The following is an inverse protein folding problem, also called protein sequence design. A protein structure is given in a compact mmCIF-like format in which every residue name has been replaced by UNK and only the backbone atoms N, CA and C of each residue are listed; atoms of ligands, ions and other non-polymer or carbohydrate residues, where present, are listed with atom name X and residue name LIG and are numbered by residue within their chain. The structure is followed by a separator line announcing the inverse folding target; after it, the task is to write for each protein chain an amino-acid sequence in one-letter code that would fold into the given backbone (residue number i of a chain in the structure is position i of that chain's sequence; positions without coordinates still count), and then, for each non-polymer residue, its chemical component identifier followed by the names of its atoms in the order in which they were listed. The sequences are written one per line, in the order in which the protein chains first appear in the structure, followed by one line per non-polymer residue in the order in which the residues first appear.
data_IF_550280812523
#
_entry.id   IF_550280812523
#
_cell.length_a   1.000
_cell.length_b   1.000
_cell.length_c   1.000
_cell.angle_alpha   90.00
_cell.angle_beta   90.00
_cell.angle_gamma   90.00
#
_symmetry.space_group_name_H-M   'P 1'
#
loop_
_entity.id
_entity.type
_entity.pdbx_description
1 polymer ?
#
# COMPACT_ATOMS: atom_id res chain seq x y z
N UNK A 1 -13.15 27.50 35.29
CA UNK A 1 -13.97 28.27 33.67
C UNK A 1 -12.89 26.87 33.36
N UNK A 2 -12.76 26.14 32.64
CA UNK A 2 -12.14 25.02 31.76
C UNK A 2 -12.08 24.99 30.77
N UNK A 3 -11.38 25.52 29.90
CA UNK A 3 -10.92 26.12 27.96
C UNK A 3 -11.38 24.80 27.36
N UNK A 4 -12.27 24.30 26.51
CA UNK A 4 -12.63 23.23 25.88
C UNK A 4 -12.21 24.51 24.64
N UNK A 5 -10.93 23.23 23.91
CA UNK A 5 -10.23 24.05 22.59
C UNK A 5 -10.73 23.09 21.87
N UNK A 6 -11.14 23.64 20.59
CA UNK A 6 -11.61 22.37 19.32
C UNK A 6 -10.20 21.30 18.90
N UNK A 7 -10.84 20.37 19.17
CA UNK A 7 -10.04 19.24 18.74
C UNK A 7 -9.72 19.53 17.04
N UNK A 8 -8.84 19.61 16.78
CA UNK A 8 -8.82 19.53 14.47
C UNK A 8 -9.06 17.84 13.88
N UNK A 9 -9.88 18.05 13.68
CA UNK A 9 -10.66 17.06 12.93
C UNK A 9 -10.62 17.19 11.51
N UNK A 10 -9.04 17.27 11.01
CA UNK A 10 -8.66 17.51 9.39
C UNK A 10 -6.96 17.46 8.96
N UNK A 11 -6.46 16.47 10.29
CA UNK A 11 -5.25 15.82 9.94
C UNK A 11 -4.53 14.91 9.47
N UNK A 12 -5.24 13.69 9.47
CA UNK A 12 -5.14 12.24 9.22
C UNK A 12 -4.97 12.00 7.38
N UNK A 13 -6.03 12.42 6.62
CA UNK A 13 -5.66 12.10 4.95
C UNK A 13 -4.22 12.46 4.73
N UNK A 14 -4.08 13.36 4.86
CA UNK A 14 -2.75 14.38 4.55
C UNK A 14 -1.11 13.40 4.97
N UNK A 15 -1.89 12.45 5.48
CA UNK A 15 -1.10 11.12 6.85
C UNK A 15 -0.05 10.70 5.73
N UNK A 16 -1.01 9.59 5.69
CA UNK A 16 -0.92 8.39 4.60
C UNK A 16 -0.12 8.40 3.35
N UNK A 17 -0.53 9.69 2.52
CA UNK A 17 -0.26 10.37 1.11
C UNK A 17 0.98 11.14 1.48
N UNK A 18 1.56 11.95 2.08
CA UNK A 18 2.57 12.08 2.32
C UNK A 18 3.42 11.06 3.23
N UNK A 19 3.47 10.10 4.06
CA UNK A 19 4.26 8.82 4.28
C UNK A 19 4.89 8.51 2.70
N UNK A 20 4.07 7.91 2.03
CA UNK A 20 4.04 7.45 0.40
C UNK A 20 5.12 8.02 -0.47
N UNK A 21 4.65 9.45 -0.90
CA UNK A 21 5.51 10.61 -1.39
C UNK A 21 7.02 10.42 -0.57
N UNK A 22 7.39 10.99 0.62
CA UNK A 22 8.65 10.92 1.42
C UNK A 22 9.00 9.61 1.03
N UNK A 23 8.45 8.39 0.87
CA UNK A 23 9.48 6.88 0.41
C UNK A 23 9.75 6.64 -0.93
N UNK A 24 8.87 7.37 -2.12
CA UNK A 24 9.07 7.71 -3.75
C UNK A 24 10.32 8.16 -3.50
N UNK A 25 9.91 9.54 -2.50
CA UNK A 25 11.41 10.75 -2.55
C UNK A 25 12.62 9.73 -2.07
N UNK A 26 12.53 9.28 -1.14
CA UNK A 26 14.01 8.41 -0.85
C UNK A 26 14.17 7.44 -1.24
N UNK A 27 13.30 6.76 -1.99
CA UNK A 27 13.74 5.70 -3.30
C UNK A 27 14.35 6.79 -4.49
N UNK A 28 14.12 7.70 -5.25
CA UNK A 28 14.90 8.54 -5.78
C UNK A 28 16.11 8.35 -5.79
N UNK A 29 15.95 9.11 -4.26
CA UNK A 29 17.52 9.63 -4.02
C UNK A 29 18.82 8.94 -3.82
N UNK A 30 17.91 7.45 -3.69
CA UNK A 30 18.58 6.52 -3.62
C UNK A 30 19.26 5.75 -4.66
N UNK A 31 18.68 5.61 -5.40
CA UNK A 31 18.57 5.30 -7.26
C UNK A 31 19.63 6.12 -7.82
N UNK A 32 19.77 7.38 -7.51
CA UNK A 32 21.16 8.28 -8.03
C UNK A 32 22.22 8.38 -7.49
N UNK A 33 22.22 7.20 -6.82
CA UNK A 33 23.42 7.20 -5.58
C UNK A 33 23.81 5.95 -6.30
N UNK A 34 23.09 4.92 -6.96
CA UNK A 34 23.54 3.51 -7.73
C UNK A 34 24.12 3.77 -8.92
N UNK A 35 24.82 2.44 -9.33
CA UNK A 35 25.17 2.34 -10.33
C UNK A 35 24.11 2.00 -11.30
N UNK A 36 23.85 2.26 -12.64
CA UNK A 36 22.86 1.34 -13.34
C UNK A 36 22.71 -0.15 -13.45
N UNK A 37 23.99 -0.53 -13.37
CA UNK A 37 23.50 -2.06 -13.39
C UNK A 37 22.98 -2.31 -12.30
N UNK A 38 23.03 -1.95 -10.79
CA UNK A 38 22.46 -2.37 -9.41
C UNK A 38 20.83 -2.05 -9.04
N UNK A 39 20.15 -0.73 -10.38
CA UNK A 39 19.00 -0.56 -10.34
C UNK A 39 17.95 -1.84 -10.36
N UNK A 40 18.67 -2.99 -11.43
CA UNK A 40 17.63 -4.10 -11.24
C UNK A 40 18.50 -5.27 -11.11
N UNK A 41 17.39 -6.39 -10.32
CA UNK A 41 17.51 -7.68 -10.40
C UNK A 41 16.42 -8.76 -10.75
N UNK A 42 17.10 -9.94 -10.73
CA UNK A 42 15.88 -11.04 -11.62
C UNK A 42 15.34 -12.09 -10.35
N UNK A 43 13.93 -11.97 -10.38
CA UNK A 43 13.67 -13.11 -9.97
C UNK A 43 12.68 -14.25 -10.79
N UNK A 44 13.03 -15.33 -10.69
CA UNK A 44 12.63 -16.38 -11.88
C UNK A 44 12.41 -15.87 -13.40
N UNK A 45 13.50 -14.97 -13.47
CA UNK A 45 13.37 -15.02 -14.90
C UNK A 45 13.15 -13.19 -15.26
N UNK A 46 12.53 -12.65 -14.34
CA UNK A 46 11.64 -11.31 -14.80
C UNK A 46 12.41 -9.99 -13.54
N UNK A 47 13.01 -8.94 -14.43
CA UNK A 47 13.46 -7.92 -14.06
C UNK A 47 12.76 -7.12 -13.16
N UNK A 48 12.73 -7.13 -11.93
CA UNK A 48 12.43 -6.04 -11.20
C UNK A 48 13.54 -5.10 -10.59
N UNK A 49 12.81 -3.59 -10.16
CA UNK A 49 13.37 -2.67 -10.04
C UNK A 49 14.05 -3.06 -7.83
N UNK A 50 15.35 -2.76 -8.06
CA UNK A 50 16.03 -3.61 -7.00
C UNK A 50 15.74 -2.46 -5.43
N UNK A 51 15.38 -0.79 -6.28
CA UNK A 51 15.17 0.21 -4.90
C UNK A 51 13.56 0.08 -4.24
N UNK A 52 12.61 -0.78 -4.86
CA UNK A 52 11.48 -0.83 -4.28
C UNK A 52 11.16 -2.40 -4.32
N UNK A 53 11.39 -3.72 -4.55
CA UNK A 53 11.41 -4.74 -4.64
C UNK A 53 13.00 -5.25 -3.94
N UNK A 54 12.28 -6.15 -3.46
CA UNK A 54 13.93 -6.95 -2.49
C UNK A 54 13.61 -8.48 -2.89
N UNK A 55 14.44 -9.59 -2.69
CA UNK A 55 14.27 -10.74 -3.11
C UNK A 55 13.92 -11.25 -2.06
N UNK A 56 14.02 -10.76 -1.08
CA UNK A 56 13.38 -11.50 0.68
C UNK A 56 11.91 -11.10 0.65
N UNK A 57 11.55 -10.35 0.07
CA UNK A 57 9.61 -9.93 -0.20
C UNK A 57 9.22 -10.71 -1.03
N UNK A 58 10.01 -11.16 -2.20
CA UNK A 58 9.39 -12.40 -2.94
C UNK A 58 9.53 -13.55 -2.52
N UNK A 59 10.58 -13.89 -2.12
CA UNK A 59 10.15 -15.20 -1.27
C UNK A 59 9.57 -15.76 -0.18
N UNK A 60 9.52 -14.66 0.85
CA UNK A 60 7.83 -14.16 1.60
C UNK A 60 6.48 -14.30 1.16
N UNK A 61 6.73 -14.11 -0.51
CA UNK A 61 5.43 -13.59 -0.78
C UNK A 61 4.94 -15.35 -1.45
N UNK A 62 6.11 -15.88 -1.66
CA UNK A 62 5.87 -17.47 -2.02
C UNK A 62 4.88 -18.52 -0.87
N UNK A 63 4.90 -18.06 0.51
CA UNK A 63 4.32 -18.40 1.33
C UNK A 63 2.94 -17.09 1.64
N UNK A 64 2.79 -16.75 1.00
CA UNK A 64 1.58 -15.42 1.15
C UNK A 64 0.21 -16.26 0.94
N UNK A 65 -0.87 -16.36 2.08
CA UNK A 65 -2.17 -16.93 1.66
C UNK A 65 -3.17 -15.59 1.71
N UNK A 66 -4.01 -15.85 0.54
CA UNK A 66 -4.88 -14.62 0.87
C UNK A 66 -6.08 -15.41 0.82
N UNK A 67 -7.14 -14.48 1.90
CA UNK A 67 -8.58 -15.10 2.28
C UNK A 67 -8.98 -15.53 1.10
N UNK A 68 -10.43 -15.99 1.45
CA UNK A 68 -11.67 -16.38 0.26
C UNK A 68 -12.40 -15.20 -0.53
N UNK A 69 -12.28 -13.86 0.49
CA UNK A 69 -12.61 -12.72 0.08
C UNK A 69 -11.70 -11.70 -0.60
N UNK A 70 -10.54 -11.82 -0.19
CA UNK A 70 -9.80 -11.38 -0.78
C UNK A 70 -9.69 -10.81 -2.66
N UNK A 71 -9.77 -9.93 -2.71
CA UNK A 71 -9.46 -9.20 -4.39
C UNK A 71 -7.92 -8.72 -4.63
N UNK A 72 -7.62 -9.05 -5.67
CA UNK A 72 -5.72 -8.71 -6.17
C UNK A 72 -6.05 -8.25 -6.98
N UNK A 73 -5.75 -6.71 -7.28
CA UNK A 73 -5.46 -6.15 -8.58
C UNK A 73 -4.29 -6.33 -8.78
N UNK A 74 -4.09 -6.67 -10.58
CA UNK A 74 -2.95 -6.93 -10.58
C UNK A 74 -2.95 -6.30 -12.11
N UNK A 75 -1.94 -5.71 -12.90
CA UNK A 75 -1.57 -4.84 -13.57
C UNK A 75 0.30 -4.73 -13.68
N UNK A 76 0.00 -4.59 -15.11
CA UNK A 76 2.36 -4.61 -15.62
C UNK A 76 2.22 -2.99 -14.96
N UNK A 77 3.08 -2.58 -14.78
CA UNK A 77 3.20 -1.27 -14.16
C UNK A 77 3.02 -0.22 -15.68
N UNK A 78 2.62 0.96 -14.82
CA UNK A 78 2.02 2.13 -15.79
C UNK A 78 0.89 1.71 -16.67
N UNK A 79 0.20 0.71 -16.00
CA UNK A 79 -1.30 0.47 -17.14
C UNK A 79 -2.56 1.03 -16.85
N UNK A 80 -2.36 2.28 -15.71
CA UNK A 80 -3.21 2.98 -15.23
C UNK A 80 -3.81 2.31 -14.22
N UNK A 81 -3.49 1.64 -13.10
CA UNK A 81 -3.44 0.88 -11.60
C UNK A 81 -3.99 2.36 -10.88
N UNK A 82 -3.24 3.63 -10.79
CA UNK A 82 -3.70 4.79 -10.12
C UNK A 82 -5.40 4.88 -10.35
N UNK A 83 -5.53 4.72 -11.99
CA UNK A 83 -7.30 4.72 -12.25
C UNK A 83 -7.95 4.02 -11.69
N UNK A 84 -7.81 2.61 -11.87
CA UNK A 84 -7.95 1.47 -11.29
C UNK A 84 -8.82 1.59 -9.62
N UNK A 85 -7.62 2.21 -9.16
CA UNK A 85 -7.49 2.08 -7.36
C UNK A 85 -8.77 3.33 -6.76
N UNK A 86 -8.49 4.09 -7.69
CA UNK A 86 -9.67 5.11 -7.63
C UNK A 86 -11.00 4.66 -7.88
N UNK A 87 -11.18 3.87 -8.52
CA UNK A 87 -12.72 3.42 -9.24
C UNK A 87 -12.88 2.36 -7.89
N UNK A 88 -12.33 1.56 -7.96
CA UNK A 88 -12.11 0.03 -6.66
C UNK A 88 -12.79 1.01 -5.20
N UNK A 89 -11.97 1.91 -4.45
CA UNK A 89 -12.27 2.85 -3.65
C UNK A 89 -13.57 3.19 -3.32
N UNK A 90 -13.90 3.74 -4.63
CA UNK A 90 -15.15 4.49 -4.80
C UNK A 90 -16.28 3.58 -4.66
N UNK A 91 -16.50 2.36 -5.31
CA UNK A 91 -17.38 1.01 -5.22
C UNK A 91 -17.47 0.65 -3.74
N UNK A 92 -16.49 0.64 -3.48
CA UNK A 92 -16.58 -0.15 -1.87
C UNK A 92 -16.91 0.87 -0.78
N UNK A 93 -16.55 2.15 -0.77
CA UNK A 93 -17.27 3.20 -0.31
C UNK A 93 -18.62 3.35 -0.18
N UNK A 94 -18.73 2.97 -1.85
CA UNK A 94 -20.73 3.24 -1.85
C UNK A 94 -21.29 1.72 -1.54
N UNK A 95 -20.63 0.81 -1.89
CA UNK A 95 -21.35 -0.42 -0.98
C UNK A 95 -21.57 -1.01 0.08
N UNK A 96 -20.66 0.06 0.81
CA UNK A 96 -20.68 0.01 2.28
C UNK A 96 -21.68 1.34 2.89
N UNK A 97 -21.87 2.11 2.26
CA UNK A 97 -22.37 3.03 2.70
C UNK A 97 -24.06 2.64 2.59
N UNK A 98 -24.55 2.11 1.52
CA UNK A 98 -25.66 1.16 1.17
C UNK A 98 -26.00 0.54 2.24
N UNK A 99 -25.35 0.25 2.88
CA UNK A 99 -25.51 -0.42 4.34
C UNK A 99 -25.53 -0.02 5.39
N UNK A 100 -24.97 1.47 5.59
CA UNK A 100 -24.92 1.97 6.86
C UNK A 100 -25.48 3.24 6.75
N UNK A 101 -27.05 3.27 7.25
CA UNK A 101 -28.27 3.96 7.81
C UNK A 101 -28.01 3.35 9.64
N UNK A 102 -27.07 2.61 9.73
CA UNK A 102 -26.55 2.03 11.16
C UNK A 102 -25.07 1.98 11.66
N UNK A 103 -24.95 2.23 12.18
CA UNK A 103 -23.53 2.77 13.07
C UNK A 103 -22.33 3.63 12.75
N UNK A 104 -22.06 5.00 12.92
CA UNK A 104 -20.98 5.44 13.32
C UNK A 104 -19.48 4.49 12.98
N UNK A 105 -18.65 4.59 11.96
CA UNK A 105 -17.78 3.88 11.64
C UNK A 105 -16.62 4.78 11.30
N UNK A 106 -16.88 5.94 10.89
CA UNK A 106 -15.87 7.02 10.28
C UNK A 106 -14.26 7.50 10.40
N UNK A 107 -14.09 5.92 11.20
CA UNK A 107 -12.20 5.63 11.27
C UNK A 107 -11.80 4.58 10.60
N UNK A 108 -12.72 4.45 9.82
CA UNK A 108 -11.54 2.84 8.76
C UNK A 108 -11.11 3.28 7.10
N UNK A 109 -11.74 4.49 6.79
CA UNK A 109 -11.56 4.83 5.41
C UNK A 109 -9.51 5.23 5.43
N UNK A 110 -9.23 5.37 6.77
CA UNK A 110 -7.86 5.90 6.44
C UNK A 110 -6.71 4.98 6.29
N UNK A 111 -6.82 3.82 6.77
CA UNK A 111 -6.22 2.37 6.34
C UNK A 111 -6.40 1.74 5.18
N UNK A 112 -7.25 2.17 4.62
CA UNK A 112 -7.95 2.15 3.02
C UNK A 112 -6.66 2.58 2.00
N UNK A 113 -5.84 3.54 2.18
CA UNK A 113 -5.09 4.53 1.96
C UNK A 113 -3.74 3.07 1.95
N UNK A 114 -3.71 2.48 2.61
CA UNK A 114 -2.48 1.36 1.94
C UNK A 114 -2.50 0.39 1.66
N UNK A 115 -3.06 0.30 0.36
CA UNK A 115 -2.97 -0.83 -0.42
C UNK A 115 -1.28 -1.04 -0.75
N UNK A 116 -0.88 -2.21 0.17
CA UNK A 116 0.21 -2.79 -0.21
C UNK A 116 0.70 -3.50 -0.95
N UNK A 117 1.00 -3.01 -2.19
CA UNK A 117 1.72 -3.41 -3.21
C UNK A 117 2.51 -4.45 -2.75
N UNK A 118 2.08 -6.08 -2.84
CA UNK A 118 2.93 -7.00 -2.37
C UNK A 118 4.39 -6.97 -2.76
N UNK A 119 4.62 -5.98 -3.49
CA UNK A 119 6.21 -6.71 -4.46
C UNK A 119 6.95 -5.05 -3.37
N UNK A 120 6.51 -4.22 -2.70
CA UNK A 120 7.06 -3.50 -2.06
C UNK A 120 6.82 -3.46 -0.45
N UNK A 121 6.17 -4.46 -0.30
CA UNK A 121 5.76 -5.11 1.90
C UNK A 121 7.03 -5.09 2.33
N UNK A 122 7.01 -5.33 3.34
CA UNK A 122 8.05 -5.72 4.42
C UNK A 122 7.92 -7.59 4.44
N UNK A 123 8.85 -8.08 4.10
CA UNK A 123 8.92 -9.53 3.99
C UNK A 123 8.62 -9.72 5.46
N UNK A 124 8.65 -9.48 6.56
CA UNK A 124 8.42 -9.94 8.09
C UNK A 124 6.76 -10.35 8.12
N UNK A 125 6.03 -9.23 7.62
CA UNK A 125 4.76 -9.57 6.95
C UNK A 125 3.92 -10.87 6.47
N UNK A 126 4.89 -11.28 5.32
CA UNK A 126 4.37 -12.34 4.26
C UNK A 126 4.48 -13.78 5.32
N UNK A 127 5.37 -13.88 5.89
CA UNK A 127 6.29 -15.46 6.34
C UNK A 127 5.16 -15.52 7.73
N UNK A 128 4.22 -16.77 7.29
CA UNK A 128 3.24 -17.48 7.75
C UNK A 128 4.40 -17.75 9.42
N UNK A 129 4.53 -17.55 10.30
CA UNK A 129 4.95 -17.85 11.97
C UNK A 129 4.58 -19.58 11.28
N UNK A 130 5.69 -20.18 11.53
CA UNK A 130 5.61 -21.62 11.72
C UNK A 130 4.82 -21.47 13.00
N UNK A 131 3.45 -22.17 13.07
CA UNK A 131 2.71 -22.10 14.12
C UNK A 131 2.94 -23.99 14.75
#
# INVERSE_FOLDING_TARGET
MSVCLPQPEGENMITARKRFIERLDQAMANAEKRAPADLLWSYKGVLYPAIHCSVETFQALESFEARSDDVLLVGYPKTGTNWLIHILRDLVTRSTKKNEEMSNSMKQDEEIAEFTYLEFGDPGKFQVGMK
#
